data_IF_812934930690
#
_entry.id   IF_812934930690
#
_cell.length_a   1.000
_cell.length_b   1.000
_cell.length_c   1.000
_cell.angle_alpha   90.00
_cell.angle_beta   90.00
_cell.angle_gamma   90.00
#
_symmetry.space_group_name_H-M   'P 1'
#
loop_
_entity.id
_entity.type
_entity.pdbx_description
1 polymer ?
#
# COMPACT_ATOMS: atom_id res chain seq x y z
N UNK A 1 11.10 2.64 -18.93
CA UNK A 1 9.96 1.65 -19.70
C UNK A 1 9.67 1.86 -21.16
N UNK A 2 10.06 0.21 -21.52
CA UNK A 2 10.24 0.38 -23.01
C UNK A 2 8.48 0.26 -23.91
N UNK A 3 8.91 1.55 -25.12
CA UNK A 3 7.82 1.95 -25.34
C UNK A 3 6.62 1.28 -25.61
N UNK A 4 6.82 -0.16 -26.34
CA UNK A 4 6.49 -1.19 -26.90
C UNK A 4 5.31 -2.17 -26.13
N UNK A 5 5.80 -1.52 -24.38
CA UNK A 5 4.45 -2.14 -23.21
C UNK A 5 3.52 -1.13 -23.15
N UNK A 6 3.89 0.22 -23.19
CA UNK A 6 2.71 0.64 -23.03
C UNK A 6 1.39 0.84 -24.55
N UNK A 7 2.06 0.61 -25.61
CA UNK A 7 1.29 0.11 -26.93
C UNK A 7 0.29 -0.74 -26.80
N UNK A 8 0.88 -2.12 -26.42
CA UNK A 8 0.32 -3.36 -25.31
C UNK A 8 -0.87 -3.55 -24.76
N UNK A 9 -0.57 -2.78 -23.51
CA UNK A 9 -1.31 -1.97 -22.45
C UNK A 9 -2.58 -1.32 -22.89
N UNK A 10 -2.17 -0.51 -23.94
CA UNK A 10 -3.24 0.67 -24.64
C UNK A 10 -4.29 -0.08 -25.43
N UNK A 11 -3.83 -1.36 -26.37
CA UNK A 11 -4.33 -2.24 -27.30
C UNK A 11 -5.58 -3.38 -26.21
N UNK A 12 -4.60 -3.72 -25.17
CA UNK A 12 -5.58 -4.73 -24.45
C UNK A 12 -6.59 -3.71 -23.56
N UNK A 13 -6.26 -3.31 -23.59
CA UNK A 13 -7.49 -2.07 -22.38
C UNK A 13 -8.36 -1.47 -23.83
N UNK A 14 -8.34 -1.45 -24.79
CA UNK A 14 -9.52 -0.89 -25.49
C UNK A 14 -9.79 -1.67 -26.66
N UNK A 15 -9.30 -2.98 -26.59
CA UNK A 15 -10.21 -4.57 -26.90
C UNK A 15 -11.12 -4.62 -26.05
N UNK A 16 -10.74 -4.82 -24.85
CA UNK A 16 -11.39 -5.51 -23.70
C UNK A 16 -12.63 -4.31 -23.06
N UNK A 17 -12.28 -3.22 -23.65
CA UNK A 17 -13.40 -2.10 -23.62
C UNK A 17 -14.81 -2.14 -25.06
N UNK A 18 -14.10 -2.76 -25.63
CA UNK A 18 -14.91 -3.25 -27.42
C UNK A 18 -15.50 -3.93 -27.23
N UNK A 19 -15.27 -5.42 -26.78
CA UNK A 19 -15.35 -6.58 -26.04
C UNK A 19 -16.93 -6.46 -25.34
N UNK A 20 -16.37 -6.05 -24.18
CA UNK A 20 -17.73 -5.75 -22.74
C UNK A 20 -17.32 -4.52 -22.17
N UNK A 21 -17.97 -3.53 -22.77
CA UNK A 21 -18.07 -2.40 -21.81
C UNK A 21 -18.47 -2.18 -20.83
N UNK A 22 -19.58 -2.91 -20.45
CA UNK A 22 -19.97 -3.32 -18.90
C UNK A 22 -19.01 -3.63 -17.97
N UNK A 23 -18.33 -4.60 -18.36
CA UNK A 23 -16.75 -5.26 -17.81
C UNK A 23 -16.30 -4.08 -17.44
N UNK A 24 -15.85 -3.34 -18.17
CA UNK A 24 -14.93 -2.89 -18.40
C UNK A 24 -15.15 -1.22 -17.48
N UNK A 25 -16.22 -0.75 -17.55
CA UNK A 25 -16.87 0.40 -16.80
C UNK A 25 -16.87 -0.08 -15.54
N UNK A 26 -17.35 -1.50 -14.86
CA UNK A 26 -17.63 -1.88 -13.39
C UNK A 26 -16.05 -1.84 -12.81
N UNK A 27 -15.01 -2.40 -14.05
CA UNK A 27 -13.32 -2.74 -13.26
C UNK A 27 -12.85 -1.27 -13.23
N UNK A 28 -13.27 -0.55 -14.56
CA UNK A 28 -12.65 0.96 -13.78
C UNK A 28 -13.48 1.38 -12.51
N UNK A 29 -14.68 1.19 -12.23
CA UNK A 29 -15.45 1.92 -11.17
C UNK A 29 -14.52 1.08 -9.86
N UNK A 30 -14.57 0.05 -9.99
CA UNK A 30 -14.07 -0.87 -8.95
C UNK A 30 -12.39 -0.70 -8.64
N UNK A 31 -11.75 -0.21 -9.52
CA UNK A 31 -10.16 0.04 -9.62
C UNK A 31 -10.11 1.54 -9.15
N UNK A 32 -11.31 2.51 -9.30
CA UNK A 32 -10.83 3.80 -9.45
C UNK A 32 -9.85 4.51 -8.11
N UNK A 33 -10.03 3.92 -6.65
CA UNK A 33 -8.99 4.32 -5.72
C UNK A 33 -8.08 3.52 -6.19
N UNK A 34 -7.62 2.81 -6.56
CA UNK A 34 -5.83 2.29 -7.30
C UNK A 34 -5.43 3.31 -8.40
N UNK A 35 -6.27 3.97 -9.20
CA UNK A 35 -5.92 4.52 -10.10
C UNK A 35 -5.81 5.67 -9.83
N UNK A 36 -6.13 6.44 -8.75
CA UNK A 36 -6.55 7.65 -7.92
C UNK A 36 -4.74 7.92 -6.96
N UNK A 37 -4.77 6.39 -6.30
CA UNK A 37 -3.44 6.55 -5.67
C UNK A 37 -2.13 5.99 -6.20
N UNK A 38 -1.93 5.53 -7.85
CA UNK A 38 -1.21 5.17 -9.12
C UNK A 38 -0.62 7.08 -9.28
N UNK A 39 -1.94 8.00 -9.28
CA UNK A 39 -2.07 8.83 -9.83
C UNK A 39 -1.31 10.34 -8.83
N UNK A 40 -1.65 10.04 -7.67
CA UNK A 40 -1.17 11.22 -6.60
C UNK A 40 -0.09 10.69 -5.96
N UNK A 41 0.74 9.35 -6.06
CA UNK A 41 1.60 8.98 -5.55
C UNK A 41 3.27 9.67 -6.41
N UNK A 42 3.41 10.43 -6.47
CA UNK A 42 4.98 10.97 -6.91
C UNK A 42 6.08 10.56 -6.07
N UNK A 43 6.19 9.54 -5.18
CA UNK A 43 7.56 8.68 -4.68
C UNK A 43 7.85 8.04 -5.68
N UNK A 44 9.57 8.02 -5.11
CA UNK A 44 10.05 6.80 -5.75
C UNK A 44 9.62 5.51 -5.45
N UNK A 45 9.54 4.68 -5.91
CA UNK A 45 9.46 3.28 -5.55
C UNK A 45 7.32 3.22 -5.26
N UNK A 46 6.51 4.31 -5.54
CA UNK A 46 5.15 4.38 -5.38
C UNK A 46 5.09 3.55 -4.08
N UNK A 47 4.99 3.63 -3.12
CA UNK A 47 4.84 2.27 -1.51
C UNK A 47 3.61 2.51 -1.44
N UNK A 48 2.64 3.89 -1.41
CA UNK A 48 1.17 3.82 -1.12
C UNK A 48 0.48 3.51 -2.44
N UNK A 49 1.12 3.63 -3.57
CA UNK A 49 0.10 3.21 -4.79
C UNK A 49 -0.31 1.65 -4.50
N UNK A 50 0.93 0.70 -4.23
CA UNK A 50 1.12 -0.47 -4.29
C UNK A 50 0.55 -1.20 -2.90
N UNK A 51 0.30 -0.66 -2.34
CA UNK A 51 -0.21 -0.74 -0.51
C UNK A 51 -2.09 -0.67 -1.20
N UNK A 52 -2.44 0.19 -1.86
CA UNK A 52 -3.43 0.36 -2.22
C UNK A 52 -4.44 -0.29 -3.46
N UNK A 53 -3.76 -0.83 -4.19
CA UNK A 53 -3.56 -1.90 -5.36
C UNK A 53 -4.35 -2.95 -4.83
N UNK A 54 -3.32 -3.79 -3.60
CA UNK A 54 -3.08 -4.81 -3.11
C UNK A 54 -4.60 -5.06 -2.26
N UNK A 55 -4.51 -4.14 -1.57
CA UNK A 55 -5.97 -4.22 -0.82
C UNK A 55 -7.16 -3.84 -1.81
N UNK A 56 -7.11 -3.01 -2.53
CA UNK A 56 -8.22 -2.96 -3.82
C UNK A 56 -8.32 -4.34 -4.52
N UNK A 57 -7.20 -4.70 -4.96
CA UNK A 57 -7.57 -6.56 -5.87
C UNK A 57 -7.44 -7.24 -4.76
N UNK A 58 -7.46 -7.33 -3.46
CA UNK A 58 -8.03 -8.51 -2.61
C UNK A 58 -9.90 -8.19 -2.24
N UNK A 59 -10.04 -7.00 -1.69
CA UNK A 59 -11.59 -7.10 -1.59
C UNK A 59 -12.33 -7.33 -2.68
N UNK A 60 -11.67 -6.31 -4.45
CA UNK A 60 -12.25 -6.47 -5.45
C UNK A 60 -12.52 -7.98 -6.10
N UNK A 61 -11.83 -9.26 -5.24
CA UNK A 61 -11.53 -10.27 -5.99
C UNK A 61 -13.06 -11.18 -6.16
N UNK A 62 -14.05 -10.89 -4.53
CA UNK A 62 -15.46 -11.44 -4.75
C UNK A 62 -16.02 -10.58 -6.03
N UNK A 63 -16.22 -9.52 -6.12
CA UNK A 63 -16.96 -9.09 -7.35
C UNK A 63 -16.35 -8.94 -8.67
N UNK A 64 -15.01 -9.11 -8.95
CA UNK A 64 -14.51 -9.39 -9.97
C UNK A 64 -14.71 -11.34 -10.73
N UNK A 65 -15.05 -11.70 -9.84
CA UNK A 65 -15.40 -13.14 -9.80
C UNK A 65 -16.92 -13.39 -10.38
N UNK A 66 -17.64 -12.58 -9.78
CA UNK A 66 -19.12 -12.79 -10.26
C UNK A 66 -18.94 -11.67 -11.51
N UNK A 67 -18.77 -11.26 -11.59
CA UNK A 67 -18.43 -9.89 -13.11
C UNK A 67 -18.09 -11.03 -14.11
N UNK A 68 -16.72 -11.89 -13.62
CA UNK A 68 -16.52 -13.03 -14.90
C UNK A 68 -17.54 -13.97 -14.95
N UNK A 69 -17.62 -14.69 -13.85
CA UNK A 69 -18.96 -15.37 -14.09
C UNK A 69 -20.00 -15.05 -15.16
N UNK A 70 -20.65 -13.46 -14.54
CA UNK A 70 -21.62 -13.62 -15.69
C UNK A 70 -21.28 -13.12 -16.95
N UNK A 71 -20.08 -13.16 -17.23
CA UNK A 71 -19.74 -12.66 -18.68
C UNK A 71 -19.49 -13.43 -19.19
N UNK A 72 -19.16 -15.12 -18.87
CA UNK A 72 -19.19 -16.30 -19.48
C UNK A 72 -20.39 -17.30 -19.72
N UNK A 73 -21.63 -16.44 -18.97
CA UNK A 73 -22.76 -17.13 -19.07
C UNK A 73 -23.44 -16.85 -20.19
N UNK A 74 -22.95 -15.68 -20.93
CA UNK A 74 -23.34 -14.77 -22.02
C UNK A 74 -24.99 -13.64 -21.63
N UNK A 75 -24.61 -13.33 -20.19
CA UNK A 75 -26.00 -12.04 -19.97
C UNK A 75 -25.21 -11.58 -20.32
N UNK A 76 -26.42 -10.77 -21.18
CA UNK A 76 -26.36 -9.62 -21.75
C UNK A 76 -26.80 -7.97 -20.93
N UNK A 77 -26.36 -8.40 -19.72
CA UNK A 77 -26.48 -7.70 -18.90
C UNK A 77 -25.65 -7.60 -17.27
N UNK A 78 -24.53 -7.07 -17.52
CA UNK A 78 -23.32 -7.48 -16.33
C UNK A 78 -23.69 -7.02 -15.34
N UNK A 79 -24.17 -7.36 -14.72
CA UNK A 79 -24.74 -6.87 -13.00
C UNK A 79 -23.69 -5.56 -12.43
N UNK A 80 -23.51 -4.40 -12.38
CA UNK A 80 -22.67 -3.45 -11.69
C UNK A 80 -22.69 -3.63 -10.35
N UNK A 81 -21.52 -3.60 -9.73
CA UNK A 81 -21.24 -3.85 -8.00
C UNK A 81 -21.98 -3.06 -7.69
N UNK A 82 -23.11 -3.44 -6.80
CA UNK A 82 -24.10 -2.76 -5.98
C UNK A 82 -23.13 -1.28 -4.75
N UNK A 83 -24.11 -0.82 -4.33
CA UNK A 83 -23.38 0.62 -3.55
C UNK A 83 -22.65 -0.37 -2.45
N UNK A 84 -23.19 -1.37 -1.81
CA UNK A 84 -22.72 -1.71 -0.26
C UNK A 84 -21.11 -2.70 -1.10
N UNK A 85 -21.23 -3.30 -2.10
CA UNK A 85 -19.99 -3.76 -2.48
C UNK A 85 -18.86 -2.77 -2.78
N UNK A 86 -18.96 -1.45 -3.37
CA UNK A 86 -18.36 -0.51 -4.14
C UNK A 86 -17.54 0.40 -2.74
N UNK A 87 -18.51 0.58 -1.99
CA UNK A 87 -18.53 0.62 -0.13
C UNK A 87 -17.35 0.12 0.25
N UNK A 88 -17.52 -1.29 0.48
CA UNK A 88 -16.22 -2.43 1.08
C UNK A 88 -15.30 -2.12 -0.09
N UNK A 89 -14.90 -2.48 -1.14
CA UNK A 89 -13.76 -1.73 -1.77
C UNK A 89 -12.81 -0.99 -1.45
N UNK A 90 -14.02 0.26 -1.97
CA UNK A 90 -13.08 1.15 -1.26
C UNK A 90 -12.60 1.85 0.04
N UNK A 91 -13.51 1.17 1.25
CA UNK A 91 -13.03 1.04 2.43
C UNK A 91 -11.82 0.94 2.51
N UNK A 92 -11.64 -0.46 2.29
CA UNK A 92 -10.83 -1.69 2.22
C UNK A 92 -9.58 -0.47 1.64
N UNK A 93 -9.90 0.19 0.43
CA UNK A 93 -8.76 0.45 -0.32
C UNK A 93 -8.16 1.97 0.02
N UNK A 94 -9.30 2.50 1.07
CA UNK A 94 -8.92 3.65 1.78
C UNK A 94 -7.79 3.39 3.32
N UNK A 95 -7.72 2.02 3.81
CA UNK A 95 -7.63 1.34 4.58
C UNK A 95 -6.12 1.07 4.30
N UNK A 96 -6.15 0.48 3.31
CA UNK A 96 -4.93 0.29 2.58
C UNK A 96 -3.89 1.64 2.69
N UNK A 97 -4.55 2.81 2.28
CA UNK A 97 -4.05 3.97 2.03
C UNK A 97 -3.20 4.51 3.39
N UNK A 98 -3.87 4.45 4.31
CA UNK A 98 -3.64 4.89 5.77
C UNK A 98 -3.04 3.90 6.45
N UNK A 99 -2.90 2.61 5.64
CA UNK A 99 -1.35 1.94 6.29
C UNK A 99 -0.20 2.39 5.63
N UNK A 100 -0.45 2.76 4.67
CA UNK A 100 1.41 3.26 3.96
C UNK A 100 1.55 4.59 4.12
N UNK A 101 0.95 5.22 4.50
CA UNK A 101 0.81 6.50 6.06
C UNK A 101 1.74 6.46 7.01
N UNK A 102 0.95 5.82 7.48
CA UNK A 102 0.59 5.13 9.38
C UNK A 102 2.41 4.17 9.17
N UNK A 103 2.56 3.33 8.49
CA UNK A 103 3.39 2.69 8.72
C UNK A 103 4.94 3.38 8.89
N UNK A 104 5.34 4.40 7.75
CA UNK A 104 6.56 5.26 8.29
C UNK A 104 7.02 5.74 9.34
N UNK A 105 5.60 6.40 9.90
CA UNK A 105 5.74 7.08 11.08
C UNK A 105 5.69 6.11 12.13
N UNK A 106 5.24 5.13 12.47
CA UNK A 106 5.23 4.01 13.16
C UNK A 106 6.43 3.27 13.36
N UNK A 107 7.13 3.06 12.17
CA UNK A 107 8.50 2.51 12.42
C UNK A 107 9.38 3.82 12.79
N UNK A 108 9.84 4.72 12.40
CA UNK A 108 10.29 5.99 12.91
C UNK A 108 10.09 6.24 14.53
N UNK A 109 9.11 5.98 14.86
CA UNK A 109 8.65 5.90 16.65
C UNK A 109 9.19 5.11 16.97
N UNK A 110 9.13 3.40 16.64
CA UNK A 110 10.04 2.43 17.41
C UNK A 110 10.64 2.99 17.14
N UNK A 111 11.98 3.26 16.16
CA UNK A 111 13.51 3.36 16.25
C UNK A 111 14.30 4.19 16.91
N UNK A 112 13.40 5.70 17.18
CA UNK A 112 13.21 6.27 18.01
C UNK A 112 13.63 6.08 19.54
N UNK A 113 12.49 5.34 20.10
CA UNK A 113 12.08 4.71 21.31
C UNK A 113 13.42 3.53 21.47
N UNK A 114 13.93 2.94 20.09
CA UNK A 114 15.22 2.03 21.02
C UNK A 114 16.04 2.67 20.71
N UNK A 115 16.13 3.73 20.13
CA UNK A 115 17.37 4.11 19.91
C UNK A 115 18.02 5.07 21.33
N UNK A 116 16.98 5.59 22.35
CA UNK A 116 16.96 6.35 23.32
C UNK A 116 17.06 5.39 24.45
N UNK A 117 16.80 4.41 24.21
CA UNK A 117 16.84 3.18 25.29
C UNK A 117 18.47 2.50 25.29
N UNK A 118 19.11 2.24 24.16
CA UNK A 118 20.13 1.90 23.55
C UNK A 118 21.41 2.93 24.33
N UNK A 119 21.12 4.50 24.16
CA UNK A 119 22.17 5.79 24.61
C UNK A 119 22.09 5.62 25.90
N UNK A 120 20.90 5.17 26.99
CA UNK A 120 20.74 5.71 28.15
C UNK A 120 21.51 4.20 28.47
N UNK A 121 21.32 3.20 28.56
CA UNK A 121 22.11 1.80 28.45
C UNK A 121 23.98 2.14 28.61
N UNK A 122 24.11 3.10 27.34
CA UNK A 122 25.16 3.11 26.64
C UNK A 122 26.36 4.38 28.01
N UNK A 123 25.28 5.51 27.93
CA UNK A 123 25.60 6.50 29.24
C UNK A 123 26.07 5.71 30.47
N UNK A 124 25.38 4.61 30.33
CA UNK A 124 25.19 3.78 32.21
C UNK A 124 26.60 3.53 31.93
N UNK A 125 26.70 2.05 31.32
CA UNK A 125 28.18 1.19 31.05
C UNK A 125 29.13 2.76 31.28
N UNK A 126 29.09 3.53 30.62
CA UNK A 126 30.25 4.90 30.55
C UNK A 126 30.24 5.22 31.92
N UNK A 127 29.74 5.42 32.45
CA UNK A 127 29.01 5.88 34.29
C UNK A 127 30.30 4.93 34.75
N UNK A 128 30.01 3.89 34.64
CA UNK A 128 30.31 2.88 35.44
C UNK A 128 31.68 2.30 34.98
N UNK A 129 32.03 2.32 34.29
CA UNK A 129 33.57 2.59 33.49
C UNK A 129 34.44 4.10 34.17
N UNK A 130 33.74 5.32 33.88
CA UNK A 130 34.36 6.10 34.54
C UNK A 130 34.65 6.34 35.99
N UNK A 131 33.74 5.34 36.74
CA UNK A 131 34.17 5.71 38.19
C UNK A 131 35.03 4.15 38.70
N UNK A 132 35.28 3.19 37.84
CA UNK A 132 35.76 2.20 37.98
C UNK A 132 37.61 2.78 37.93
N UNK A 133 37.46 3.49 36.78
CA UNK A 133 39.22 4.24 36.33
C UNK A 133 39.03 5.22 37.72
N UNK A 134 38.52 5.99 37.84
CA UNK A 134 38.91 7.20 38.78
C UNK A 134 39.28 6.49 40.35
N UNK A 135 38.80 5.47 40.56
CA UNK A 135 39.02 4.24 41.60
C UNK A 135 41.06 3.65 41.68
N UNK A 136 40.78 3.94 40.41
CA UNK A 136 42.37 2.59 39.94
C UNK A 136 43.10 4.18 39.83
N UNK A 137 43.54 5.15 39.38
CA UNK A 137 44.34 6.25 39.16
C UNK A 137 43.92 7.70 40.09
N UNK A 138 43.94 7.84 41.77
CA UNK A 138 43.67 8.81 42.87
C UNK A 138 44.56 9.76 42.35
N UNK A 139 45.59 10.27 41.31
CA UNK A 139 46.29 11.40 41.15
C UNK A 139 45.40 11.82 40.11
N UNK A 140 44.29 11.42 38.96
CA UNK A 140 43.73 12.56 38.48
C UNK A 140 42.35 13.19 39.11
N UNK A 141 42.37 13.49 40.75
CA UNK A 141 41.54 14.64 41.14
C UNK A 141 42.69 16.12 40.80
#
# INVERSE_FOLDING_TARGET
MRPRTIWLQGLLCGGMAMLAPGVAAALGILLAPAWLGLLLDHRPHRPVARCVILFALAAGSGPLHQLWAGWLTGGAGVPLPGLGQLGTVWSVAAAGWLLAEMLPVLVRAVLEMNSAARAARLREARDQLTESWSVVDPRAR
#
